data_IF_864127104975
#
_entry.id   IF_864127104975
#
_cell.length_a   1.000
_cell.length_b   1.000
_cell.length_c   1.000
_cell.angle_alpha   90.00
_cell.angle_beta   90.00
_cell.angle_gamma   90.00
#
_symmetry.space_group_name_H-M   'P 1'
#
loop_
_entity.id
_entity.type
_entity.pdbx_description
1 polymer ?
#
# COMPACT_ATOMS: atom_id res chain seq x y z
N UNK A 1 50.63 43.22 -32.30
CA UNK A 1 50.15 43.18 -34.06
C UNK A 1 51.80 43.25 -34.43
N UNK A 2 51.74 42.88 -35.46
CA UNK A 2 50.99 42.41 -37.09
C UNK A 2 51.08 40.84 -37.15
N UNK A 3 49.68 40.53 -37.64
CA UNK A 3 48.60 40.37 -38.55
C UNK A 3 49.48 40.24 -40.08
N UNK A 4 49.10 39.52 -41.04
CA UNK A 4 48.21 38.37 -41.79
C UNK A 4 48.85 38.08 -43.02
N UNK A 5 48.35 37.72 -43.67
CA UNK A 5 46.81 36.31 -43.91
C UNK A 5 47.26 35.33 -45.06
N UNK A 6 46.41 34.51 -45.23
CA UNK A 6 45.74 33.64 -46.38
C UNK A 6 46.74 32.55 -46.16
N UNK A 7 45.77 30.98 -46.55
CA UNK A 7 44.58 30.91 -47.54
C UNK A 7 43.39 30.07 -46.98
N UNK A 8 42.22 29.66 -46.80
CA UNK A 8 41.80 28.62 -47.23
C UNK A 8 41.54 27.91 -48.69
N UNK A 9 41.45 26.97 -48.44
CA UNK A 9 40.84 25.49 -49.61
C UNK A 9 41.11 24.40 -49.48
N UNK A 10 39.85 23.42 -49.02
CA UNK A 10 40.12 22.01 -49.41
C UNK A 10 38.88 21.78 -48.88
N UNK A 11 37.53 22.05 -49.11
CA UNK A 11 36.21 21.03 -49.14
C UNK A 11 36.06 19.91 -50.44
N UNK A 12 36.65 18.66 -50.66
CA UNK A 12 35.69 17.75 -50.50
C UNK A 12 36.53 16.01 -50.84
N UNK A 13 35.65 15.44 -50.50
CA UNK A 13 35.95 13.71 -50.93
C UNK A 13 36.27 13.25 -49.67
N UNK A 14 35.34 12.45 -48.63
CA UNK A 14 35.27 10.85 -48.33
C UNK A 14 33.90 10.52 -47.38
N UNK A 15 32.82 10.66 -48.10
CA UNK A 15 31.29 10.21 -48.19
C UNK A 15 31.32 8.94 -48.00
N UNK A 16 31.94 7.81 -47.88
CA UNK A 16 31.01 6.85 -47.47
C UNK A 16 31.66 5.25 -46.54
N UNK A 17 30.84 4.55 -46.27
CA UNK A 17 30.95 3.31 -45.15
C UNK A 17 31.68 3.27 -43.67
N UNK A 18 30.40 3.28 -43.38
CA UNK A 18 30.42 2.94 -41.80
C UNK A 18 29.13 2.49 -41.34
N UNK A 19 28.18 1.91 -42.06
CA UNK A 19 26.99 1.32 -41.32
C UNK A 19 26.95 0.43 -39.92
N UNK A 20 27.28 0.96 -39.09
CA UNK A 20 27.13 0.35 -38.03
C UNK A 20 25.79 -0.28 -37.84
N UNK A 21 25.63 -1.25 -37.92
CA UNK A 21 24.32 -2.00 -37.55
C UNK A 21 23.24 -1.44 -36.23
N UNK A 22 22.75 -1.00 -36.69
CA UNK A 22 21.60 -0.54 -35.23
C UNK A 22 21.38 -1.70 -34.87
N UNK A 23 22.04 -2.35 -34.26
CA UNK A 23 21.26 -3.94 -33.11
C UNK A 23 19.47 -3.70 -33.10
N UNK A 24 18.97 -4.06 -33.79
CA UNK A 24 17.35 -4.04 -33.44
C UNK A 24 17.80 -5.48 -32.45
N UNK A 25 18.46 -5.18 -30.94
CA UNK A 25 18.19 -6.47 -30.01
C UNK A 25 16.61 -6.24 -29.24
N UNK A 26 16.23 -7.27 -29.91
CA UNK A 26 14.88 -7.33 -29.25
C UNK A 26 14.84 -6.46 -27.72
N UNK A 27 14.02 -5.66 -27.31
CA UNK A 27 14.15 -4.63 -26.29
C UNK A 27 14.24 -5.65 -25.24
N UNK A 28 15.08 -5.57 -24.52
CA UNK A 28 15.60 -6.80 -23.27
C UNK A 28 13.87 -6.72 -22.37
N UNK A 29 13.32 -8.14 -22.17
CA UNK A 29 12.07 -7.76 -21.87
C UNK A 29 12.20 -8.29 -20.43
N UNK A 30 11.94 -6.55 -19.83
CA UNK A 30 12.09 -6.95 -17.95
C UNK A 30 11.70 -8.27 -17.41
N UNK A 31 12.44 -8.97 -16.71
CA UNK A 31 11.61 -10.00 -15.77
C UNK A 31 11.63 -9.60 -14.43
N UNK A 32 10.04 -10.54 -14.29
CA UNK A 32 9.50 -10.01 -12.78
C UNK A 32 8.92 -11.27 -12.22
N UNK A 33 9.47 -11.10 -11.41
CA UNK A 33 8.60 -12.40 -10.16
C UNK A 33 7.24 -12.00 -10.09
N UNK A 34 6.65 -13.16 -10.27
CA UNK A 34 5.03 -12.72 -10.31
C UNK A 34 4.51 -13.74 -9.28
N UNK A 35 3.77 -12.93 -8.56
CA UNK A 35 2.99 -13.79 -6.72
C UNK A 35 1.96 -13.24 -6.97
N UNK A 36 1.05 -14.74 -7.21
CA UNK A 36 -0.40 -14.44 -6.74
C UNK A 36 -1.11 -15.57 -5.38
N UNK A 37 -1.88 -14.87 -4.98
CA UNK A 37 -2.44 -15.31 -4.14
C UNK A 37 -3.28 -16.51 -4.76
N UNK A 38 -3.26 -17.95 -4.67
CA UNK A 38 -3.78 -18.69 -5.14
C UNK A 38 -5.17 -19.44 -4.30
N UNK A 39 -5.12 -18.80 -2.89
CA UNK A 39 -6.63 -19.39 -1.93
C UNK A 39 -7.95 -19.31 -2.39
N UNK A 40 -8.58 -18.78 -3.66
CA UNK A 40 -9.57 -19.08 -4.12
C UNK A 40 -9.95 -20.15 -5.04
N UNK A 41 -11.20 -20.57 -5.04
CA UNK A 41 -11.15 -21.07 -6.20
C UNK A 41 -10.78 -20.49 -7.92
N UNK A 42 -10.57 -19.41 -8.23
CA UNK A 42 -10.15 -18.81 -9.41
C UNK A 42 -8.44 -18.55 -9.87
N UNK A 43 -8.08 -18.57 -8.30
CA UNK A 43 -6.38 -18.54 -8.20
C UNK A 43 -5.41 -18.96 -9.32
N UNK A 44 -5.42 -20.11 -10.19
CA UNK A 44 -4.57 -20.98 -11.28
C UNK A 44 -5.33 -19.74 -12.66
N UNK A 45 -6.86 -19.59 -12.66
CA UNK A 45 -7.56 -19.00 -13.94
C UNK A 45 -6.64 -17.25 -13.91
N UNK A 46 -6.55 -16.57 -12.60
CA UNK A 46 -6.13 -15.59 -12.28
C UNK A 46 -4.44 -15.08 -12.78
N UNK A 47 -4.10 -16.36 -12.13
CA UNK A 47 -2.25 -16.50 -12.53
C UNK A 47 -1.94 -16.48 -14.20
N UNK A 48 -2.65 -17.18 -14.71
CA UNK A 48 -2.90 -17.49 -16.26
C UNK A 48 -2.78 -15.53 -16.85
N UNK A 49 -4.31 -15.31 -16.51
CA UNK A 49 -4.30 -14.23 -17.32
C UNK A 49 -3.67 -13.31 -16.81
N UNK A 50 -2.73 -13.05 -15.70
CA UNK A 50 -2.13 -12.15 -15.09
C UNK A 50 -0.67 -12.36 -16.33
N UNK A 51 -0.31 -13.72 -15.72
CA UNK A 51 0.90 -13.66 -16.65
C UNK A 51 1.11 -13.57 -18.43
N UNK A 52 -0.20 -13.91 -19.00
CA UNK A 52 -0.37 -13.19 -20.11
C UNK A 52 -0.19 -11.90 -20.27
N UNK A 53 -0.94 -11.09 -19.83
CA UNK A 53 -1.06 -9.64 -19.41
C UNK A 53 0.34 -8.86 -19.58
N UNK A 54 1.49 -9.51 -18.62
CA UNK A 54 2.65 -8.91 -18.05
C UNK A 54 3.01 -9.50 -19.35
N UNK A 55 2.98 -10.54 -20.25
CA UNK A 55 3.86 -10.99 -21.26
C UNK A 55 3.30 -10.32 -22.69
N UNK A 56 2.25 -9.81 -23.10
CA UNK A 56 1.42 -8.85 -23.43
C UNK A 56 2.13 -7.50 -23.54
N UNK A 57 2.54 -6.95 -22.41
CA UNK A 57 2.82 -6.03 -22.04
C UNK A 57 4.36 -5.66 -22.31
N UNK A 58 5.07 -6.76 -22.64
CA UNK A 58 6.84 -7.33 -22.65
C UNK A 58 7.81 -7.52 -21.57
N UNK A 59 6.58 -8.02 -20.36
CA UNK A 59 7.56 -8.39 -19.34
C UNK A 59 7.46 -10.07 -19.02
N UNK A 60 8.64 -10.47 -18.94
CA UNK A 60 8.59 -12.32 -18.83
C UNK A 60 8.31 -12.24 -17.45
N UNK A 61 7.32 -13.01 -16.68
CA UNK A 61 6.77 -13.43 -15.33
C UNK A 61 7.31 -14.64 -15.29
N UNK A 62 8.25 -14.53 -13.99
CA UNK A 62 8.42 -16.09 -13.44
C UNK A 62 7.23 -16.37 -12.15
N UNK A 63 6.18 -17.07 -12.44
CA UNK A 63 5.71 -17.50 -10.95
C UNK A 63 6.67 -17.76 -9.66
N UNK A 64 6.06 -17.27 -8.32
CA UNK A 64 6.74 -17.72 -7.31
C UNK A 64 5.27 -17.82 -6.63
N UNK A 65 5.68 -19.33 -5.96
CA UNK A 65 4.29 -19.53 -4.67
C UNK A 65 4.62 -19.67 -3.23
N UNK A 66 3.54 -19.29 -2.49
CA UNK A 66 3.67 -19.94 -1.13
C UNK A 66 3.34 -20.86 -0.84
N UNK A 67 4.29 -21.69 -0.44
CA UNK A 67 3.50 -23.02 -0.12
C UNK A 67 3.35 -23.33 1.39
N UNK A 68 3.46 -24.79 1.83
CA UNK A 68 3.29 -24.96 2.91
C UNK A 68 4.53 -24.80 3.69
N UNK A 69 4.66 -23.76 4.51
CA UNK A 69 5.76 -23.42 5.20
C UNK A 69 6.86 -21.90 4.63
N UNK A 70 6.34 -21.37 3.75
CA UNK A 70 6.94 -20.89 2.71
C UNK A 70 5.62 -19.29 2.85
N UNK A 71 6.02 -18.05 3.73
CA UNK A 71 4.99 -16.98 3.55
C UNK A 71 5.31 -16.45 2.26
N UNK A 72 4.89 -14.99 1.97
CA UNK A 72 4.56 -14.48 0.91
C UNK A 72 5.88 -13.79 0.66
N UNK A 73 6.40 -13.24 1.68
CA UNK A 73 7.74 -12.52 2.10
C UNK A 73 8.83 -13.40 1.61
N UNK A 74 9.28 -14.74 1.90
CA UNK A 74 9.96 -15.54 1.60
C UNK A 74 10.13 -16.33 0.29
N UNK A 75 9.01 -16.19 -0.23
CA UNK A 75 8.95 -16.75 -0.95
C UNK A 75 9.23 -15.75 -2.54
N UNK A 76 9.21 -14.52 -2.05
CA UNK A 76 9.94 -13.07 -2.72
C UNK A 76 11.21 -13.35 -2.31
N UNK A 77 11.91 -13.65 -1.52
CA UNK A 77 13.42 -13.48 -1.07
C UNK A 77 13.69 -14.19 -1.58
N UNK A 78 13.37 -15.85 -1.63
CA UNK A 78 13.59 -17.08 -2.19
C UNK A 78 14.15 -16.87 -3.95
N UNK A 79 12.71 -16.56 -4.35
CA UNK A 79 12.46 -15.87 -5.96
C UNK A 79 13.76 -14.81 -6.48
N UNK A 80 14.14 -14.15 -5.68
CA UNK A 80 15.15 -13.15 -5.81
C UNK A 80 16.31 -13.16 -5.84
N UNK A 81 16.98 -14.40 -5.50
CA UNK A 81 18.77 -14.87 -4.67
C UNK A 81 18.88 -15.13 -6.13
N UNK A 82 18.47 -15.67 -6.72
CA UNK A 82 19.50 -15.92 -7.78
C UNK A 82 19.70 -14.71 -8.91
N UNK A 83 19.09 -14.04 -8.56
CA UNK A 83 19.26 -12.04 -9.68
C UNK A 83 18.83 -12.34 -10.96
N UNK A 84 18.78 -11.60 -11.65
CA UNK A 84 18.22 -11.17 -12.78
C UNK A 84 16.48 -10.98 -12.90
N UNK A 85 16.19 -10.59 -12.03
CA UNK A 85 14.97 -9.65 -12.07
C UNK A 85 14.98 -8.54 -11.15
N UNK A 86 14.17 -7.76 -12.07
CA UNK A 86 14.27 -5.93 -12.15
C UNK A 86 12.78 -5.65 -11.64
N UNK A 87 11.93 -6.30 -11.26
CA UNK A 87 10.63 -6.61 -10.42
C UNK A 87 10.17 -7.25 -9.67
N UNK A 88 9.07 -6.88 -9.05
CA UNK A 88 8.01 -8.18 -8.13
C UNK A 88 6.62 -7.72 -8.37
N UNK A 89 6.33 -8.31 -8.87
CA UNK A 89 4.51 -8.29 -8.85
C UNK A 89 3.64 -9.17 -8.27
N UNK A 90 2.61 -8.19 -7.65
CA UNK A 90 1.42 -8.60 -6.83
C UNK A 90 0.47 -8.91 -7.39
N UNK A 91 -0.25 -10.25 -7.63
CA UNK A 91 -1.37 -9.78 -7.98
C UNK A 91 -2.19 -10.93 -6.59
N UNK A 92 -3.47 -9.57 -6.03
CA UNK A 92 -4.25 -10.08 -4.49
C UNK A 92 -4.33 -9.10 -4.44
N UNK A 93 -5.36 -8.89 -2.94
CA UNK A 93 -5.68 -7.98 -2.50
C UNK A 93 -5.35 -6.76 -1.80
N UNK A 94 -5.39 -6.11 -0.44
CA UNK A 94 -4.27 -5.40 0.12
C UNK A 94 -3.67 -6.44 1.21
N UNK A 95 -4.02 -7.29 1.94
CA UNK A 95 -3.77 -8.47 2.33
C UNK A 95 -2.83 -9.36 2.02
N UNK A 96 -2.64 -9.56 0.57
CA UNK A 96 -1.37 -10.11 0.00
C UNK A 96 -0.28 -9.35 -0.50
N UNK A 97 -0.69 -7.85 -0.54
CA UNK A 97 0.17 -6.78 -0.39
C UNK A 97 0.73 -6.62 0.89
N UNK A 98 0.12 -6.65 1.31
CA UNK A 98 0.86 -6.38 3.19
C UNK A 98 1.55 -7.33 3.37
N UNK A 99 1.26 -8.83 3.12
CA UNK A 99 2.18 -10.02 3.51
C UNK A 99 3.35 -9.83 2.54
N UNK A 100 3.63 -9.21 1.33
CA UNK A 100 4.71 -8.84 0.56
C UNK A 100 5.76 -7.82 1.32
N UNK A 101 5.45 -6.95 2.08
CA UNK A 101 6.36 -5.83 2.36
C UNK A 101 7.92 -6.51 2.74
N UNK A 102 7.65 -7.15 4.35
CA UNK A 102 8.73 -8.03 3.96
C UNK A 102 10.03 -8.31 3.34
N UNK A 103 9.73 -8.90 2.28
CA UNK A 103 10.37 -9.35 1.23
C UNK A 103 10.39 -7.94 0.15
N UNK A 104 9.38 -7.24 0.42
CA UNK A 104 9.48 -6.33 -0.57
C UNK A 104 10.99 -5.13 -0.27
N UNK A 105 10.62 -4.98 1.39
CA UNK A 105 11.99 -4.25 2.07
C UNK A 105 13.20 -5.01 1.72
N UNK A 106 13.06 -6.46 2.05
CA UNK A 106 14.45 -7.03 1.80
C UNK A 106 15.30 -7.06 0.78
N UNK A 107 14.65 -7.40 -0.57
CA UNK A 107 14.77 -7.17 -1.83
C UNK A 107 15.10 -6.07 -2.65
N UNK A 108 14.77 -5.25 -1.81
CA UNK A 108 14.58 -3.62 -2.44
C UNK A 108 14.14 -3.89 -4.03
N UNK A 109 13.84 -4.52 -4.49
CA UNK A 109 12.88 -4.64 -5.90
C UNK A 109 11.55 -3.28 -5.73
N UNK A 110 11.18 -2.88 -7.22
CA UNK A 110 9.91 -2.14 -7.41
C UNK A 110 8.85 -3.09 -7.17
N UNK A 111 8.06 -2.86 -7.30
CA UNK A 111 6.57 -3.27 -6.65
C UNK A 111 5.73 -2.85 -8.01
N UNK A 112 5.40 -3.94 -8.63
CA UNK A 112 4.63 -3.80 -9.57
C UNK A 112 3.04 -4.39 -8.92
N UNK A 113 1.61 -4.05 -8.96
CA UNK A 113 0.12 -4.43 -8.12
C UNK A 113 -0.63 -4.64 -9.57
N UNK A 114 -1.23 -5.71 -9.85
CA UNK A 114 -2.22 -6.42 -10.47
C UNK A 114 -3.62 -6.30 -9.17
N UNK A 115 -4.67 -5.71 -9.30
CA UNK A 115 -5.66 -5.15 -8.06
C UNK A 115 -6.61 -6.16 -8.47
N UNK A 116 -6.49 -7.58 -8.17
CA UNK A 116 -7.23 -9.01 -8.21
C UNK A 116 -8.05 -8.87 -6.47
N UNK A 117 -8.05 -8.27 -5.69
CA UNK A 117 -8.89 -8.40 -4.29
C UNK A 117 -10.26 -7.45 -4.54
N UNK A 118 -10.68 -7.20 -3.77
CA UNK A 118 -12.14 -6.22 -3.71
C UNK A 118 -11.96 -5.15 -3.13
N UNK A 119 -11.23 -4.59 -2.18
CA UNK A 119 -10.84 -3.12 -2.20
C UNK A 119 -9.38 -2.79 -2.71
N UNK A 120 -9.01 -3.22 -2.81
CA UNK A 120 -8.00 -2.57 -3.48
C UNK A 120 -7.32 -1.14 -3.18
N UNK A 121 -7.40 -1.03 -1.72
CA UNK A 121 -6.76 0.32 -1.45
C UNK A 121 -6.17 1.18 -1.61
N UNK A 122 -4.72 0.50 -1.65
CA UNK A 122 -3.48 0.85 -2.28
C UNK A 122 -3.63 1.60 -3.96
N UNK A 123 -3.84 0.40 -4.25
CA UNK A 123 -4.03 0.54 -6.02
C UNK A 123 -5.00 1.61 -6.50
N UNK A 124 -6.02 2.12 -5.92
CA UNK A 124 -6.77 3.23 -5.50
C UNK A 124 -6.23 4.24 -5.37
N UNK A 125 -5.69 4.74 -4.46
CA UNK A 125 -4.58 5.52 -3.74
C UNK A 125 -3.69 6.11 -4.96
N UNK A 126 -3.08 5.12 -5.59
CA UNK A 126 -1.86 4.85 -6.73
C UNK A 126 -2.56 5.73 -7.74
N UNK A 127 -4.08 5.45 -7.77
CA UNK A 127 -4.49 5.66 -9.41
C UNK A 127 -4.36 4.56 -10.56
N UNK A 128 -3.64 3.35 -9.88
CA UNK A 128 -3.40 1.97 -10.70
C UNK A 128 -5.03 1.85 -11.50
N UNK A 129 -4.47 1.31 -12.69
CA UNK A 129 -5.81 0.68 -13.01
C UNK A 129 -6.60 -0.79 -12.50
N UNK A 130 -8.10 -0.74 -12.45
CA UNK A 130 -8.49 -2.32 -11.75
C UNK A 130 -8.13 -3.18 -13.30
N UNK A 131 -8.61 -3.01 -14.43
CA UNK A 131 -8.13 -3.75 -15.80
C UNK A 131 -6.85 -4.62 -15.39
N UNK A 132 -6.69 -5.84 -15.56
CA UNK A 132 -5.08 -6.42 -15.29
C UNK A 132 -4.35 -6.20 -16.85
N UNK A 133 -4.64 -5.65 -17.68
CA UNK A 133 -4.10 -4.99 -18.93
C UNK A 133 -3.54 -4.03 -18.62
N UNK A 134 -4.33 -2.87 -18.28
CA UNK A 134 -3.91 -1.62 -18.26
C UNK A 134 -3.07 -1.55 -16.98
N UNK A 135 -3.09 -2.22 -15.84
CA UNK A 135 -2.08 -2.62 -14.66
C UNK A 135 -1.03 -2.87 -15.36
N UNK A 136 -0.72 -4.05 -15.88
CA UNK A 136 0.19 -4.36 -16.81
C UNK A 136 0.90 -3.35 -17.51
N UNK A 137 0.63 -2.96 -18.39
CA UNK A 137 0.84 -1.76 -19.33
C UNK A 137 1.83 -0.48 -18.04
N UNK A 138 0.88 -0.30 -16.71
CA UNK A 138 1.68 0.61 -15.83
C UNK A 138 2.98 -0.15 -15.69
N UNK A 139 3.12 -1.06 -15.33
CA UNK A 139 3.78 -1.84 -14.73
C UNK A 139 5.19 -1.77 -15.38
N UNK A 140 4.58 -2.14 -17.01
CA UNK A 140 6.02 -1.93 -17.82
C UNK A 140 6.50 -0.34 -18.60
N UNK A 141 5.73 0.22 -18.92
CA UNK A 141 5.62 1.71 -19.24
C UNK A 141 6.54 2.76 -17.93
N UNK A 142 5.66 2.66 -16.92
CA UNK A 142 6.09 3.77 -15.89
C UNK A 142 7.35 3.46 -15.08
N UNK A 143 7.81 4.65 -14.63
CA UNK A 143 8.85 4.59 -13.62
C UNK A 143 8.24 4.67 -12.54
N UNK A 144 9.14 3.40 -11.53
CA UNK A 144 8.63 3.31 -10.36
C UNK A 144 8.88 4.51 -9.11
N UNK A 145 7.96 4.85 -8.37
CA UNK A 145 7.54 6.38 -7.73
C UNK A 145 8.32 5.40 -5.95
N UNK A 146 9.06 6.44 -5.17
CA UNK A 146 9.10 6.01 -3.64
C UNK A 146 7.43 5.99 -3.25
N UNK A 147 7.41 5.41 -2.40
CA UNK A 147 6.17 5.11 -1.39
C UNK A 147 6.33 4.85 0.17
N UNK A 148 6.15 5.92 0.85
CA UNK A 148 6.21 5.85 2.05
C UNK A 148 5.54 4.32 3.16
N UNK A 149 6.04 3.99 4.14
CA UNK A 149 5.07 3.28 4.62
C UNK A 149 4.77 3.76 6.46
N UNK A 150 3.37 3.24 7.08
CA UNK A 150 3.72 3.44 7.83
C UNK A 150 4.07 2.10 8.94
N UNK A 151 4.72 2.72 10.07
CA UNK A 151 5.17 1.36 11.25
C UNK A 151 4.76 1.99 12.24
N UNK A 152 4.38 0.82 12.78
CA UNK A 152 3.89 0.66 14.55
C UNK A 152 4.90 -0.97 15.31
N UNK A 153 5.77 -0.15 16.09
CA UNK A 153 6.94 -1.32 16.88
C UNK A 153 7.61 -2.13 15.55
N UNK A 154 8.01 -1.74 14.92
CA UNK A 154 8.61 -2.56 14.11
C UNK A 154 7.58 -3.11 12.80
N UNK A 155 6.71 -3.21 12.64
CA UNK A 155 5.69 -3.71 11.84
C UNK A 155 5.44 -2.75 10.68
N UNK A 156 5.69 -3.08 9.82
CA UNK A 156 5.40 -2.41 8.65
C UNK A 156 3.81 -2.15 7.92
N UNK A 157 2.88 -0.93 6.98
CA UNK A 157 1.86 -0.84 6.82
C UNK A 157 1.62 -0.37 5.83
N UNK A 158 1.16 -0.77 4.40
CA UNK A 158 0.35 0.46 4.08
C UNK A 158 -0.84 1.58 4.18
N UNK A 159 -2.07 1.08 4.68
CA UNK A 159 -3.01 2.67 4.69
C UNK A 159 -2.80 3.11 5.60
N UNK A 160 -3.15 2.01 7.22
CA UNK A 160 -4.00 2.08 8.50
C UNK A 160 -3.39 1.55 9.73
N UNK A 161 -3.07 1.86 10.83
CA UNK A 161 -3.16 0.92 11.94
C UNK A 161 -3.89 2.19 12.66
N UNK A 162 -4.63 0.87 13.15
CA UNK A 162 -5.77 1.28 14.25
C UNK A 162 -6.21 0.33 15.59
N UNK A 163 -6.30 1.10 17.21
CA UNK A 163 -6.76 0.66 18.36
C UNK A 163 -8.17 0.91 18.74
N UNK A 164 -8.68 -0.27 19.30
CA UNK A 164 -10.05 -0.16 19.27
C UNK A 164 -10.64 -0.78 19.25
N UNK A 165 -12.08 0.13 18.50
CA UNK A 165 -13.38 -0.80 17.98
C UNK A 165 -13.27 -1.52 16.61
N UNK A 166 -11.83 -1.26 15.73
CA UNK A 166 -11.43 -1.84 14.59
C UNK A 166 -10.85 -3.21 14.77
N UNK A 167 -10.11 -3.06 16.10
CA UNK A 167 -9.05 -3.76 15.94
C UNK A 167 -9.83 -5.07 16.92
N UNK A 168 -11.40 -4.63 17.37
CA UNK A 168 -11.65 -5.63 18.21
C UNK A 168 -12.51 -6.15 17.06
N UNK A 169 -13.17 -6.11 15.91
CA UNK A 169 -13.74 -6.08 14.71
C UNK A 169 -12.88 -6.92 14.06
N UNK A 170 -11.87 -6.75 13.54
CA UNK A 170 -10.74 -7.70 12.86
C UNK A 170 -10.72 -8.98 13.84
N UNK A 171 -10.26 -8.50 15.25
CA UNK A 171 -10.16 -10.01 15.88
C UNK A 171 -12.03 -10.82 16.03
N UNK A 172 -12.79 -10.30 15.94
CA UNK A 172 -14.00 -10.87 15.89
C UNK A 172 -14.60 -11.76 14.44
N UNK A 173 -13.93 -10.62 13.54
CA UNK A 173 -14.42 -11.24 12.16
C UNK A 173 -13.57 -12.47 11.81
N UNK A 174 -12.35 -12.21 12.41
CA UNK A 174 -11.31 -13.83 11.90
C UNK A 174 -11.98 -14.54 13.06
N UNK A 175 -13.05 -14.50 13.71
CA UNK A 175 -13.03 -15.91 14.81
C UNK A 175 -14.75 -16.56 13.83
N UNK A 176 -15.23 -15.04 13.34
CA UNK A 176 -16.85 -15.59 12.42
C UNK A 176 -16.83 -15.80 11.47
N UNK A 177 -15.34 -15.56 10.51
CA UNK A 177 -15.19 -15.93 9.43
C UNK A 177 -15.27 -17.29 8.98
N UNK A 178 -14.94 -18.08 10.41
CA UNK A 178 -15.69 -19.65 10.30
C UNK A 178 -16.59 -20.04 9.91
N UNK A 179 -18.26 -19.27 10.26
CA UNK A 179 -19.49 -19.05 9.61
C UNK A 179 -19.69 -17.98 8.56
N UNK A 180 -20.35 -18.65 7.71
CA UNK A 180 -20.75 -18.56 6.64
C UNK A 180 -21.87 -17.72 6.55
N UNK A 181 -21.51 -16.11 6.24
CA UNK A 181 -22.70 -15.05 6.50
C UNK A 181 -21.90 -13.68 5.58
N UNK A 182 -22.40 -13.44 4.34
CA UNK A 182 -21.89 -12.31 3.39
C UNK A 182 -22.62 -10.95 3.76
N UNK A 183 -22.39 -10.00 3.06
CA UNK A 183 -22.51 -8.87 3.66
C UNK A 183 -23.39 -7.93 4.37
N UNK A 184 -24.35 -8.34 4.30
CA UNK A 184 -25.28 -8.41 5.21
C UNK A 184 -25.24 -8.66 7.27
N UNK A 185 -24.53 -9.94 7.03
CA UNK A 185 -23.78 -10.24 8.03
C UNK A 185 -22.66 -9.55 9.10
N UNK A 186 -21.85 -8.76 7.90
CA UNK A 186 -20.82 -8.10 8.23
C UNK A 186 -21.78 -6.90 9.01
N UNK A 187 -22.34 -6.05 8.45
CA UNK A 187 -23.30 -5.16 8.83
C UNK A 187 -23.84 -5.04 10.10
N UNK A 188 -24.81 -6.56 10.97
CA UNK A 188 -25.19 -6.66 11.99
C UNK A 188 -24.08 -6.57 13.08
N UNK A 189 -23.30 -7.76 12.62
CA UNK A 189 -22.15 -7.91 13.29
C UNK A 189 -21.36 -6.48 14.05
N UNK A 190 -20.80 -5.57 12.83
CA UNK A 190 -20.25 -4.55 13.14
C UNK A 190 -21.31 -3.82 13.55
N UNK A 191 -22.07 -3.16 13.65
CA UNK A 191 -23.50 -2.50 14.48
C UNK A 191 -23.24 -3.30 16.22
N UNK A 192 -23.60 -4.38 16.27
CA UNK A 192 -23.66 -5.18 17.61
C UNK A 192 -22.43 -5.24 18.92
N UNK A 193 -20.97 -4.82 17.64
CA UNK A 193 -19.58 -4.56 18.50
C UNK A 193 -20.08 -2.92 18.60
N UNK A 194 -20.41 -2.68 17.40
CA UNK A 194 -20.25 -0.83 17.78
C UNK A 194 -21.21 -0.64 19.37
N UNK A 195 -21.97 -1.06 19.32
CA UNK A 195 -22.81 -1.18 20.36
C UNK A 195 -22.38 -1.39 21.59
N UNK A 196 -21.08 -2.39 21.67
CA UNK A 196 -20.72 -3.11 22.60
C UNK A 196 -19.11 -1.84 23.14
N UNK A 197 -18.66 -1.10 21.87
CA UNK A 197 -17.22 -0.85 22.02
C UNK A 197 -17.83 0.37 23.60
N UNK A 198 -16.48 0.14 24.22
CA UNK A 198 -16.41 1.81 25.27
C UNK A 198 -15.26 2.42 25.05
N UNK A 199 -15.43 3.63 25.45
CA UNK A 199 -14.09 4.50 25.27
C UNK A 199 -13.30 3.95 26.39
N UNK A 200 -11.89 4.44 25.75
CA UNK A 200 -11.02 3.89 26.46
C UNK A 200 -9.87 5.55 26.87
N UNK A 201 -9.56 5.43 27.62
CA UNK A 201 -8.09 6.50 27.82
C UNK A 201 -6.97 5.93 27.27
N UNK A 202 -6.54 7.17 26.13
CA UNK A 202 -5.40 7.07 25.91
C UNK A 202 -4.45 8.34 25.84
N UNK A 203 -3.09 8.21 25.77
CA UNK A 203 -2.48 8.82 26.21
C UNK A 203 -1.41 9.30 24.58
N UNK A 204 -1.81 10.35 23.60
CA UNK A 204 -1.20 10.60 22.37
C UNK A 204 -0.09 11.69 22.71
N UNK A 205 1.46 11.00 22.44
CA UNK A 205 2.29 11.92 22.40
C UNK A 205 3.00 12.26 21.03
N UNK A 206 2.86 13.38 20.98
CA UNK A 206 3.72 13.69 19.28
C UNK A 206 4.25 15.35 19.34
N UNK A 207 4.91 15.24 18.06
CA UNK A 207 5.43 16.88 18.43
C UNK A 207 6.03 17.54 19.40
N UNK A 208 6.35 17.22 20.86
CA UNK A 208 6.68 17.46 21.73
C UNK A 208 5.47 17.67 22.86
N UNK A 209 3.98 17.72 22.44
CA UNK A 209 2.88 17.45 23.18
C UNK A 209 2.29 16.01 23.55
N UNK A 210 1.72 16.38 24.81
CA UNK A 210 0.84 14.73 25.37
C UNK A 210 -0.68 15.24 25.22
N UNK A 211 -1.36 14.90 24.46
CA UNK A 211 -2.61 15.04 24.74
C UNK A 211 -3.43 13.71 25.21
N UNK A 212 -4.47 14.17 26.38
CA UNK A 212 -5.24 12.88 26.87
C UNK A 212 -6.35 12.47 26.42
N UNK A 213 -6.84 11.43 25.88
CA UNK A 213 -8.19 11.43 25.23
C UNK A 213 -9.40 10.18 25.77
N UNK A 214 -10.13 10.55 26.01
CA UNK A 214 -11.29 9.91 25.94
C UNK A 214 -11.98 8.81 24.69
N UNK A 215 -11.91 8.18 23.98
CA UNK A 215 -12.00 7.14 22.56
C UNK A 215 -12.37 6.34 22.27
N UNK A 216 -13.11 5.78 21.46
CA UNK A 216 -13.15 4.70 21.02
C UNK A 216 -12.40 4.18 19.85
N UNK A 217 -11.53 4.78 19.14
CA UNK A 217 -10.60 4.22 18.46
C UNK A 217 -10.25 5.46 18.19
N UNK A 218 -8.56 5.10 17.92
CA UNK A 218 -7.35 5.70 16.97
C UNK A 218 -6.87 5.07 16.39
N UNK A 219 -7.02 6.10 15.19
CA UNK A 219 -6.33 5.36 13.67
C UNK A 219 -5.35 5.94 13.16
N UNK A 220 -4.01 5.57 12.38
CA UNK A 220 -2.61 6.37 12.32
C UNK A 220 -2.47 5.81 11.02
N UNK A 221 -3.14 6.85 9.73
CA UNK A 221 -3.18 6.59 8.65
C UNK A 221 -1.90 7.00 7.59
N UNK A 222 -1.23 6.61 6.50
CA UNK A 222 -0.28 6.56 5.49
C UNK A 222 -1.16 6.97 4.56
N UNK A 223 -2.14 6.12 4.19
CA UNK A 223 -2.97 6.15 2.84
C UNK A 223 -4.28 6.82 2.64
N UNK A 224 -4.34 7.36 1.75
CA UNK A 224 -5.81 7.85 1.45
C UNK A 224 -7.26 7.45 2.18
N UNK A 225 -6.71 6.39 1.62
CA UNK A 225 -7.90 5.27 2.24
C UNK A 225 -8.12 3.93 3.34
N UNK A 226 -9.11 3.76 3.11
CA UNK A 226 -9.38 2.46 4.37
C UNK A 226 -10.03 1.66 4.71
N UNK A 227 -10.23 0.86 4.59
CA UNK A 227 -11.44 -0.20 5.20
C UNK A 227 -12.51 -0.17 3.79
N UNK A 228 -12.06 -0.34 2.48
CA UNK A 228 -13.08 -0.53 1.30
C UNK A 228 -13.82 0.86 0.86
N UNK A 229 -12.85 2.10 0.89
CA UNK A 229 -12.66 2.85 -0.02
C UNK A 229 -13.76 4.39 1.11
N UNK A 230 -13.23 4.01 2.63
CA UNK A 230 -13.51 5.11 3.70
C UNK A 230 -12.42 6.22 3.20
N UNK A 231 -12.77 7.19 2.93
CA UNK A 231 -11.60 8.50 3.01
C UNK A 231 -11.40 8.60 3.98
N UNK A 232 -9.47 8.84 4.60
CA UNK A 232 -8.86 9.15 5.63
C UNK A 232 -8.56 10.27 5.58
N UNK A 233 -8.11 11.05 4.77
CA UNK A 233 -8.43 12.50 4.36
C UNK A 233 -8.35 12.64 3.02
N UNK A 234 -8.82 13.39 2.15
CA UNK A 234 -8.88 14.03 0.93
C UNK A 234 -7.74 14.54 0.83
N UNK A 235 -6.89 14.53 0.99
CA UNK A 235 -5.38 14.96 0.83
C UNK A 235 -4.06 14.00 1.01
N UNK A 236 -4.52 12.99 1.80
CA UNK A 236 -3.26 12.23 2.43
C UNK A 236 -3.05 11.55 1.57
N UNK A 237 -1.62 11.65 0.78
CA UNK A 237 -1.13 10.91 -0.06
C UNK A 237 -0.05 10.08 0.56
N UNK A 238 0.21 8.78 0.27
CA UNK A 238 0.98 7.92 0.89
C UNK A 238 2.52 8.04 0.02
N UNK A 239 2.92 9.38 0.15
CA UNK A 239 3.77 9.55 -0.31
C UNK A 239 4.47 11.42 0.05
N UNK A 240 3.74 11.90 1.16
CA UNK A 240 3.70 13.03 1.64
C UNK A 240 4.06 13.38 2.81
N UNK A 241 5.21 11.83 3.24
CA UNK A 241 5.67 11.73 4.35
C UNK A 241 4.85 12.30 5.78
N UNK A 242 4.16 11.93 5.50
CA UNK A 242 3.11 12.20 6.90
C UNK A 242 1.95 11.38 7.66
N UNK A 243 2.43 11.24 8.41
CA UNK A 243 1.13 10.14 9.07
C UNK A 243 -0.33 11.10 9.81
N UNK A 244 -1.19 10.37 9.14
CA UNK A 244 -2.24 10.88 9.60
C UNK A 244 -2.99 10.58 11.07
N UNK A 245 -3.45 11.53 12.21
CA UNK A 245 -4.09 10.40 12.98
C UNK A 245 -5.60 11.41 13.49
N UNK A 246 -5.99 10.27 13.70
CA UNK A 246 -7.65 9.99 13.70
C UNK A 246 -7.86 9.68 15.38
N UNK A 247 -8.82 10.56 16.70
CA UNK A 247 -9.35 10.03 17.38
C UNK A 247 -10.27 10.01 17.62
N UNK A 248 -11.44 9.23 17.41
CA UNK A 248 -13.19 9.10 17.36
C UNK A 248 -13.13 9.52 18.88
N UNK A 249 -13.37 10.61 19.61
CA UNK A 249 -13.78 10.87 20.90
C UNK A 249 -15.44 11.08 21.19
N UNK A 250 -15.94 9.97 20.75
CA UNK A 250 -17.43 10.01 20.36
C UNK A 250 -17.89 9.12 22.25
N UNK A 251 -19.14 9.76 22.93
CA UNK A 251 -19.83 8.96 24.00
C UNK A 251 -20.69 8.35 24.18
N UNK A 252 -21.10 8.09 22.71
CA UNK A 252 -22.66 7.16 22.34
C UNK A 252 -21.81 7.09 20.94
N UNK A 253 -22.40 5.52 21.05
CA UNK A 253 -22.31 4.82 19.55
C UNK A 253 -23.43 5.42 18.19
N UNK A 254 -24.37 5.74 18.58
CA UNK A 254 -25.14 6.43 17.93
C UNK A 254 -24.78 7.93 17.00
N UNK A 255 -23.86 8.35 17.40
CA UNK A 255 -22.94 9.61 16.83
C UNK A 255 -22.47 9.37 15.77
N UNK A 256 -21.53 7.86 16.00
CA UNK A 256 -21.02 7.46 14.76
C UNK A 256 -21.22 7.18 13.75
N UNK A 257 -22.71 6.23 13.58
CA UNK A 257 -23.61 5.84 12.58
C UNK A 257 -24.13 7.34 12.21
N UNK A 258 -24.37 8.58 13.34
CA UNK A 258 -24.49 9.18 12.15
C UNK A 258 -23.80 10.11 11.50
N UNK A 259 -22.28 9.48 11.71
CA UNK A 259 -20.68 10.15 11.09
C UNK A 259 -21.02 9.68 9.75
N UNK A 260 -21.24 8.42 9.65
CA UNK A 260 -21.09 7.31 8.65
C UNK A 260 -20.72 7.94 7.35
N UNK A 261 -21.51 8.86 7.02
CA UNK A 261 -21.88 9.51 5.40
C UNK A 261 -20.53 10.71 5.81
N UNK A 262 -20.59 10.80 6.38
CA UNK A 262 -19.23 11.84 6.24
C UNK A 262 -17.75 11.35 6.50
N UNK A 263 -17.77 10.38 6.69
CA UNK A 263 -16.35 9.24 6.86
C UNK A 263 -16.33 9.06 6.07
N UNK A 264 -17.50 8.49 4.83
CA UNK A 264 -17.58 8.02 3.73
C UNK A 264 -16.97 9.16 2.65
N UNK A 265 -16.75 10.56 2.71
CA UNK A 265 -16.90 11.05 1.81
C UNK A 265 -15.14 12.40 2.40
N UNK A 266 -14.89 11.90 3.59
CA UNK A 266 -13.45 12.18 3.81
C UNK A 266 -13.54 13.72 4.78
N UNK A 267 -14.81 13.99 5.24
CA UNK A 267 -14.54 15.48 5.49
C UNK A 267 -15.18 15.11 7.20
N UNK A 268 -14.41 13.98 8.14
CA UNK A 268 -14.98 14.37 9.25
C UNK A 268 -14.19 15.10 10.19
N UNK A 269 -13.21 15.57 9.32
CA UNK A 269 -12.27 16.45 10.73
C UNK A 269 -13.59 17.73 10.67
N UNK A 270 -14.21 17.97 10.01
CA UNK A 270 -15.54 18.92 10.68
C UNK A 270 -15.81 19.12 11.64
N UNK A 271 -15.92 17.92 12.65
CA UNK A 271 -16.74 17.34 13.56
C UNK A 271 -15.61 16.97 15.04
N UNK A 272 -17.15 18.05 16.04
CA UNK A 272 -16.37 18.23 17.22
C UNK A 272 -16.02 17.02 18.39
N UNK A 273 -16.44 15.93 18.25
CA UNK A 273 -16.05 14.46 18.27
C UNK A 273 -15.15 13.82 17.62
N UNK A 274 -14.55 14.44 16.60
CA UNK A 274 -13.22 13.60 16.04
C UNK A 274 -12.05 14.54 15.86
N UNK A 275 -10.90 14.33 16.42
CA UNK A 275 -9.61 14.64 16.84
C UNK A 275 -9.23 14.25 15.69
N UNK A 276 -8.24 15.18 14.49
CA UNK A 276 -7.09 14.81 13.64
C UNK A 276 -6.25 15.92 13.92
N UNK A 277 -4.93 15.50 13.21
CA UNK A 277 -3.69 15.93 13.93
C UNK A 277 -2.51 15.32 12.44
N UNK A 278 -1.27 15.70 12.45
CA UNK A 278 -0.80 15.49 10.89
C UNK A 278 0.78 15.23 11.80
N UNK A 279 1.47 14.38 12.43
CA UNK A 279 2.58 14.42 12.33
C UNK A 279 3.58 12.84 11.61
N UNK A 280 4.75 13.30 11.94
CA UNK A 280 6.04 11.86 11.62
C UNK A 280 6.21 10.94 12.66
N UNK A 281 5.44 11.24 13.98
CA UNK A 281 5.96 10.50 14.73
C UNK A 281 4.59 10.48 15.96
N UNK A 282 4.51 9.71 16.62
CA UNK A 282 3.49 9.13 17.68
C UNK A 282 3.49 8.44 18.49
N UNK A 283 3.93 8.07 19.91
CA UNK A 283 3.79 7.40 20.69
C UNK A 283 2.51 6.94 21.77
N UNK A 284 2.02 6.16 21.49
CA UNK A 284 0.27 6.16 22.04
C UNK A 284 0.22 5.09 22.94
N UNK A 285 -0.05 5.61 24.30
CA UNK A 285 -0.15 4.84 25.42
C UNK A 285 -1.57 4.45 25.97
N UNK A 286 -1.48 3.10 26.69
CA UNK A 286 -3.15 3.37 27.24
C UNK A 286 -2.69 2.50 28.55
N UNK A 287 -3.83 3.01 29.70
CA UNK A 287 -3.58 2.08 30.94
C UNK A 287 -3.18 0.53 31.25
N UNK A 288 -4.17 -0.10 29.87
CA UNK A 288 -3.96 -1.67 29.99
C UNK A 288 -3.57 -1.78 28.59
N UNK A 289 -2.60 -2.67 27.68
CA UNK A 289 -1.73 -3.18 26.54
C UNK A 289 -3.45 -3.75 25.81
N UNK A 290 -4.02 -3.08 24.59
CA UNK A 290 -4.48 -2.76 23.49
C UNK A 290 -3.86 -3.67 22.49
N UNK A 291 -4.53 -4.62 22.31
CA UNK A 291 -4.57 -4.81 20.37
C UNK A 291 -4.34 -4.36 19.51
N UNK A 292 -3.32 -4.08 18.04
CA UNK A 292 -3.26 -3.07 17.46
C UNK A 292 -3.52 -3.56 15.95
N UNK A 293 -4.42 -3.19 15.14
CA UNK A 293 -4.63 -4.17 14.19
C UNK A 293 -4.31 -2.70 12.84
N UNK A 294 -3.32 -3.69 12.17
CA UNK A 294 -2.11 -3.15 10.79
C UNK A 294 -3.28 -3.65 9.31
N UNK A 295 -3.42 -3.03 8.73
CA UNK A 295 -4.36 -3.08 7.37
C UNK A 295 -5.26 -4.87 7.38
N UNK A 296 -5.85 -4.95 8.29
CA UNK A 296 -6.92 -5.87 9.45
C UNK A 296 -6.56 -6.83 9.77
N UNK A 297 -4.94 -7.06 10.02
CA UNK A 297 -4.23 -7.89 11.16
C UNK A 297 -3.72 -7.37 11.91
N UNK A 298 -4.34 -8.17 13.39
CA UNK A 298 -3.83 -8.01 14.53
C UNK A 298 -1.73 -8.16 14.59
N UNK A 299 -1.24 -7.05 14.55
CA UNK A 299 0.34 -7.35 14.42
C UNK A 299 0.99 -6.59 15.92
N UNK A 300 0.73 -5.70 16.97
CA UNK A 300 0.93 -5.12 17.68
C UNK A 300 0.05 -4.84 18.86
N UNK A 301 0.78 -4.56 20.18
CA UNK A 301 0.37 -4.23 21.11
C UNK A 301 0.87 -2.36 21.47
N UNK A 302 -0.03 -1.72 22.60
CA UNK A 302 0.23 -0.74 23.40
C UNK A 302 0.91 -0.83 24.34
N UNK A 303 2.10 -0.08 25.01
CA UNK A 303 2.29 0.78 24.32
C UNK A 303 2.73 0.77 22.83
N UNK A 304 3.00 1.76 22.18
CA UNK A 304 3.21 1.59 20.52
C UNK A 304 3.79 2.69 20.00
N UNK A 305 4.69 2.76 19.20
CA UNK A 305 5.29 4.08 18.65
C UNK A 305 5.41 3.70 16.78
N UNK A 306 4.55 5.07 16.53
CA UNK A 306 3.82 5.05 15.65
C UNK A 306 4.92 5.38 14.73
N UNK A 307 5.89 5.49 13.24
CA UNK A 307 7.01 6.21 12.50
C UNK A 307 6.03 6.03 10.95
N UNK A 308 6.98 6.43 10.35
CA UNK A 308 7.16 6.95 8.91
C UNK A 308 8.50 6.06 8.21
N UNK A 309 8.45 5.35 7.38
CA UNK A 309 9.32 4.52 6.77
C UNK A 309 9.10 5.79 5.28
N UNK A 310 10.30 6.61 5.20
CA UNK A 310 9.91 7.49 3.88
C UNK A 310 10.64 6.63 2.90
N UNK A 311 9.89 6.89 1.66
CA UNK A 311 10.35 6.15 0.62
C UNK A 311 10.63 4.76 0.66
N UNK A 312 10.41 3.88 1.49
CA UNK A 312 10.66 2.17 1.77
C UNK A 312 10.49 1.54 0.55
N UNK A 313 9.32 1.92 -0.10
CA UNK A 313 9.11 1.09 -1.44
C UNK A 313 9.01 1.73 -2.49
N UNK A 314 9.41 1.20 -3.80
CA UNK A 314 9.29 1.82 -5.26
C UNK A 314 8.07 1.23 -5.76
N UNK A 315 6.95 2.01 -6.34
CA UNK A 315 5.88 1.36 -6.54
C UNK A 315 5.81 2.15 -8.32
N UNK A 316 5.22 0.75 -9.34
CA UNK A 316 4.69 1.13 -10.64
C UNK A 316 3.27 1.93 -10.00
N UNK A 317 3.70 3.17 -10.59
CA UNK A 317 1.71 4.09 -10.61
C UNK A 317 1.41 4.91 -11.74
N UNK A 318 0.56 4.98 -12.66
CA UNK A 318 0.98 6.03 -12.90
C UNK A 318 1.38 7.68 -12.33
N UNK A 319 1.38 8.65 -13.56
CA UNK A 319 2.08 9.76 -12.99
C UNK A 319 0.74 11.06 -12.23
N UNK A 320 1.11 11.26 -11.08
CA UNK A 320 0.06 12.27 -10.33
C UNK A 320 -0.77 12.84 -10.93
N UNK A 321 -2.51 12.73 -11.24
CA UNK A 321 -3.23 14.11 -12.11
C UNK A 321 -3.68 12.80 -13.54
N UNK A 322 -3.43 11.84 -13.19
CA UNK A 322 -3.76 11.51 -14.45
C UNK A 322 -5.60 10.85 -14.34
#
# INVERSE_FOLDING_TARGET
MPWQPAAASAVATAQQAGAEAIDTGTPELGRALLFINQKARSGAEQASAAAEALAAAGIEAVPIEASEGLSCAEAIIAGAAPGGFDRVVIGGGDGTLNAAIPGLLQTGLPLGILPLGTANDLARSLGIPTELEAAARVIATEAPRPVDLGEVNGHPYFNVASIGFSAELAAELKAEAKKRWGRLGYGVAALGLLRRARPFRAELIHDGVVERVLTIQVSVGNGRHYGGGMTVAEEARPDDGILDVYSLEVTRWWKLVALLPWLRRGTQGQWRDVRVFRTTALELRTRRPRPINTDGELTAWTPAVFRLRRAALRVFAPPDGA
#
